data_IF_482377222683
#
_entry.id   IF_482377222683
#
_cell.length_a   1.000
_cell.length_b   1.000
_cell.length_c   1.000
_cell.angle_alpha   90.00
_cell.angle_beta   90.00
_cell.angle_gamma   90.00
#
_symmetry.space_group_name_H-M   'P 1'
#
loop_
_entity.id
_entity.type
_entity.pdbx_description
1 polymer ?
#
# COMPACT_ATOMS: atom_id res chain seq x y z
N UNK A 1 25.32 -37.98 -9.81
CA UNK A 1 26.01 -36.86 -8.35
C UNK A 1 25.10 -35.72 -8.45
N UNK A 2 24.03 -35.45 -7.37
CA UNK A 2 23.75 -34.43 -7.29
C UNK A 2 24.92 -33.74 -6.62
N UNK A 3 25.17 -32.17 -7.29
CA UNK A 3 26.40 -31.46 -6.90
C UNK A 3 25.92 -30.33 -5.44
N UNK A 4 26.01 -30.44 -4.34
CA UNK A 4 25.27 -29.35 -2.98
C UNK A 4 25.24 -28.26 -3.21
N UNK A 5 25.85 -27.65 -4.17
CA UNK A 5 25.62 -25.89 -4.62
C UNK A 5 24.14 -26.04 -4.77
N UNK A 6 23.80 -26.71 -6.00
CA UNK A 6 22.04 -26.41 -6.31
C UNK A 6 21.33 -26.92 -5.38
N UNK A 7 21.08 -27.12 -4.41
CA UNK A 7 20.27 -27.56 -2.98
C UNK A 7 20.20 -25.66 -2.34
N UNK A 8 21.35 -25.09 -1.79
CA UNK A 8 21.62 -24.03 -1.31
C UNK A 8 21.11 -22.63 -1.94
N UNK A 9 21.22 -22.75 -3.78
CA UNK A 9 21.14 -21.60 -4.57
C UNK A 9 19.35 -21.60 -4.35
N UNK A 10 18.49 -23.00 -4.24
CA UNK A 10 17.06 -22.85 -4.72
C UNK A 10 16.57 -22.55 -3.58
N UNK A 11 17.34 -22.89 -2.20
CA UNK A 11 16.23 -22.02 -0.99
C UNK A 11 16.53 -20.54 -1.17
N UNK A 12 17.49 -19.60 -1.57
CA UNK A 12 17.99 -18.73 -1.16
C UNK A 12 17.03 -17.72 -2.18
N UNK A 13 16.95 -18.30 -3.59
CA UNK A 13 15.65 -17.97 -4.71
C UNK A 13 14.06 -17.80 -4.14
N UNK A 14 14.13 -19.12 -3.20
CA UNK A 14 13.19 -19.35 -2.51
C UNK A 14 12.35 -17.90 -1.74
N UNK A 15 13.56 -18.22 -0.47
CA UNK A 15 12.83 -16.58 0.40
C UNK A 15 13.29 -15.47 -0.58
N UNK A 16 14.10 -15.02 -1.32
CA UNK A 16 14.19 -13.79 -2.05
C UNK A 16 12.70 -13.69 -2.46
N UNK A 17 12.15 -14.56 -2.90
CA UNK A 17 10.76 -14.73 -4.03
C UNK A 17 9.40 -14.19 -2.93
N UNK A 18 9.96 -15.03 -2.11
CA UNK A 18 8.75 -14.99 -0.67
C UNK A 18 9.10 -13.30 -0.24
N UNK A 19 9.89 -12.82 0.05
CA UNK A 19 9.77 -11.62 0.35
C UNK A 19 9.77 -10.61 -0.39
N UNK A 20 10.10 -11.23 -1.79
CA UNK A 20 9.32 -9.52 -2.91
C UNK A 20 8.01 -9.52 -3.24
N UNK A 21 7.92 -10.71 -3.60
CA UNK A 21 6.37 -11.40 -4.86
C UNK A 21 4.89 -10.75 -3.81
N UNK A 22 5.14 -10.72 -2.88
CA UNK A 22 3.55 -9.89 -2.25
C UNK A 22 3.42 -8.70 -2.46
N UNK A 23 4.64 -7.78 -2.26
CA UNK A 23 4.74 -6.15 -2.19
C UNK A 23 4.67 -6.40 -3.56
N UNK A 24 5.06 -7.00 -4.76
CA UNK A 24 4.93 -6.54 -6.29
C UNK A 24 3.03 -6.99 -6.48
N UNK A 25 2.75 -7.69 -6.04
CA UNK A 25 1.31 -8.38 -6.25
C UNK A 25 0.19 -7.72 -5.70
N UNK A 26 0.50 -6.94 -4.29
CA UNK A 26 -0.80 -5.84 -3.68
C UNK A 26 -0.08 -4.57 -5.15
N UNK A 27 0.96 -4.34 -5.41
CA UNK A 27 1.48 -2.74 -6.00
C UNK A 27 0.21 -3.27 -7.44
N UNK A 28 0.77 -4.17 -8.35
CA UNK A 28 -0.21 -4.46 -9.38
C UNK A 28 -1.83 -4.33 -8.77
N UNK A 29 -2.20 -4.99 -7.89
CA UNK A 29 -3.86 -4.86 -7.51
C UNK A 29 -4.27 -3.31 -7.25
N UNK A 30 -3.46 -2.67 -6.53
CA UNK A 30 -3.34 -1.35 -6.24
C UNK A 30 -3.62 -0.43 -7.52
N UNK A 31 -2.68 -0.75 -8.50
CA UNK A 31 -3.00 0.08 -9.35
C UNK A 31 -3.73 -0.39 -10.60
N UNK A 32 -3.89 -1.49 -10.61
CA UNK A 32 -5.00 -1.71 -11.49
C UNK A 32 -6.88 -0.91 -10.86
N UNK A 33 -6.71 -1.13 -9.47
CA UNK A 33 -7.71 -0.41 -9.04
C UNK A 33 -7.88 1.01 -9.00
N UNK A 34 -6.74 1.81 -8.57
CA UNK A 34 -6.61 2.79 -8.83
C UNK A 34 -7.17 3.79 -10.34
N UNK A 35 -6.58 2.85 -11.39
CA UNK A 35 -6.80 3.06 -12.60
C UNK A 35 -8.12 2.76 -13.30
N UNK A 36 -8.75 1.54 -12.47
CA UNK A 36 -10.10 1.20 -13.02
C UNK A 36 -11.07 2.66 -12.31
N UNK A 37 -10.70 2.97 -10.91
CA UNK A 37 -11.52 4.24 -10.66
C UNK A 37 -11.28 5.40 -10.62
N UNK A 38 -10.11 5.71 -11.61
CA UNK A 38 -10.04 7.02 -11.85
C UNK A 38 -10.64 8.27 -12.36
N UNK A 39 -11.56 7.63 -12.69
CA UNK A 39 -12.81 8.39 -13.30
C UNK A 39 -13.83 8.97 -12.54
N UNK A 40 -13.82 8.09 -11.30
CA UNK A 40 -15.03 8.29 -10.33
C UNK A 40 -14.25 9.18 -8.63
N UNK A 41 -13.21 9.45 -8.98
CA UNK A 41 -12.54 10.27 -7.68
C UNK A 41 -12.71 11.81 -8.26
N UNK A 42 -12.49 12.43 -6.77
CA UNK A 42 -12.34 14.04 -6.76
C UNK A 42 -10.85 14.22 -7.51
N UNK A 43 -10.51 15.49 -7.77
CA UNK A 43 -9.58 16.26 -8.34
C UNK A 43 -8.59 15.86 -6.83
N UNK A 44 -9.17 15.93 -5.86
CA UNK A 44 -7.91 16.36 -5.06
C UNK A 44 -8.78 14.39 -4.03
N UNK A 45 -7.86 13.98 -3.59
CA UNK A 45 -8.52 12.87 -2.46
C UNK A 45 -7.57 13.24 -0.87
N UNK A 46 -8.46 13.43 -0.08
CA UNK A 46 -7.97 13.71 1.29
C UNK A 46 -7.35 12.35 1.67
N UNK A 47 -6.18 13.09 2.45
CA UNK A 47 -4.85 11.93 3.02
C UNK A 47 -5.07 12.41 4.33
N UNK A 48 -5.73 12.90 4.78
CA UNK A 48 -5.37 13.42 6.10
C UNK A 48 -6.47 14.30 7.05
N UNK A 49 -7.01 14.03 8.22
CA UNK A 49 -8.27 14.26 8.88
C UNK A 49 -7.48 14.72 10.02
N UNK A 50 -8.62 15.75 11.17
CA UNK A 50 -8.67 16.18 11.87
C UNK A 50 -9.73 16.68 12.29
N UNK A 51 -9.91 17.29 13.67
CA UNK A 51 -11.55 16.82 14.57
C UNK A 51 -12.09 18.14 14.07
N UNK A 52 -12.05 18.94 12.71
CA UNK A 52 -12.68 19.62 11.90
C UNK A 52 -12.99 18.97 10.64
N UNK A 53 -12.67 17.80 10.26
CA UNK A 53 -12.74 17.56 8.95
C UNK A 53 -11.30 17.35 7.77
N UNK A 54 -11.35 17.43 6.78
CA UNK A 54 -10.23 16.93 5.93
C UNK A 54 -9.56 18.38 5.92
N UNK A 55 -8.11 18.25 6.67
CA UNK A 55 -7.03 19.03 6.50
C UNK A 55 -5.72 18.71 5.71
N UNK A 56 -5.52 17.65 4.57
CA UNK A 56 -4.87 17.30 3.73
C UNK A 56 -5.13 16.62 2.64
N UNK A 57 -4.58 16.82 1.56
CA UNK A 57 -5.37 16.14 0.50
C UNK A 57 -4.03 15.73 -0.50
N UNK A 58 -3.90 15.04 -1.82
CA UNK A 58 -3.04 14.87 -2.84
C UNK A 58 -3.90 14.73 -4.12
N UNK A 59 -3.30 14.51 -4.88
CA UNK A 59 -3.54 13.87 -6.55
C UNK A 59 -3.55 12.70 -6.40
N UNK A 60 -4.32 12.47 -7.16
CA UNK A 60 -4.49 10.62 -7.70
C UNK A 60 -2.82 10.51 -8.06
N UNK A 61 -1.99 11.26 -8.92
CA UNK A 61 -0.71 10.60 -9.08
C UNK A 61 0.63 10.62 -7.71
N UNK A 62 0.02 12.05 -6.92
CA UNK A 62 0.72 12.07 -5.64
C UNK A 62 0.37 10.40 -4.62
N UNK A 63 -0.90 9.83 -4.62
CA UNK A 63 -1.36 8.59 -4.32
C UNK A 63 -0.27 7.34 -4.63
N UNK A 64 -0.51 7.80 -6.72
CA UNK A 64 0.11 6.14 -6.86
C UNK A 64 1.71 6.46 -6.74
N UNK A 65 2.54 7.44 -6.60
CA UNK A 65 3.96 7.56 -6.60
C UNK A 65 3.77 6.99 -4.82
N UNK A 66 3.18 7.44 -3.68
CA UNK A 66 3.39 7.02 -2.44
C UNK A 66 3.45 5.31 -2.69
N UNK A 67 2.22 5.02 -3.29
CA UNK A 67 1.90 3.16 -3.28
C UNK A 67 3.03 2.49 -3.89
N UNK A 68 3.89 3.19 -5.18
CA UNK A 68 4.93 3.11 -5.87
C UNK A 68 6.31 2.27 -4.65
N UNK A 69 6.61 3.53 -3.83
CA UNK A 69 7.16 3.88 -3.09
C UNK A 69 7.36 2.44 -2.21
N UNK A 70 6.11 2.37 -1.10
CA UNK A 70 5.92 1.95 -0.30
C UNK A 70 6.01 0.01 -0.68
N UNK A 71 5.57 0.08 -1.94
CA UNK A 71 5.37 -1.58 -2.45
C UNK A 71 7.00 -1.75 -3.08
N UNK A 72 7.54 -0.88 -3.42
CA UNK A 72 9.25 -1.32 -4.49
C UNK A 72 9.73 -0.78 -2.69
N UNK A 73 10.16 -0.30 -1.83
CA UNK A 73 10.59 -0.76 -0.40
C UNK A 73 10.42 -1.60 0.29
N UNK A 74 9.33 -2.65 0.40
CA UNK A 74 8.74 -3.81 1.23
C UNK A 74 9.56 -4.57 -0.08
N UNK A 75 8.85 -4.56 -1.17
CA UNK A 75 10.03 -5.99 -2.55
C UNK A 75 11.56 -5.76 -2.19
N UNK A 76 12.09 -4.28 -2.02
CA UNK A 76 13.94 -4.69 -1.43
C UNK A 76 14.01 -4.92 -0.20
N UNK A 77 13.56 -4.54 0.48
CA UNK A 77 14.06 -5.00 2.03
C UNK A 77 13.47 -6.75 2.31
N UNK A 78 12.07 -7.08 1.52
CA UNK A 78 12.31 -8.42 1.52
C UNK A 78 13.00 -9.20 0.69
N UNK A 79 13.57 -8.94 -0.18
CA UNK A 79 14.32 -9.54 -0.98
C UNK A 79 15.64 -9.69 -0.66
N UNK A 80 16.14 -8.37 0.33
CA UNK A 80 17.27 -8.38 1.06
C UNK A 80 17.31 -9.46 2.16
N UNK A 81 16.27 -9.21 2.99
CA UNK A 81 16.23 -10.03 4.24
C UNK A 81 16.30 -12.01 3.76
N UNK A 82 15.37 -11.75 2.34
CA UNK A 82 15.86 -13.33 1.65
C UNK A 82 16.98 -13.60 0.98
N UNK A 83 17.72 -12.91 0.58
CA UNK A 83 19.26 -13.42 0.62
C UNK A 83 20.45 -13.37 1.47
N UNK A 84 20.03 -12.21 2.53
CA UNK A 84 21.34 -12.01 3.71
C UNK A 84 21.01 -12.54 4.48
N UNK A 85 19.46 -12.98 5.26
CA UNK A 85 19.35 -13.79 6.25
C UNK A 85 19.45 -15.48 6.48
N UNK A 86 20.16 -15.95 7.43
CA UNK A 86 20.55 -17.03 7.53
C UNK A 86 19.52 -18.29 8.22
N UNK A 87 19.22 -17.60 9.33
CA UNK A 87 18.57 -18.40 10.42
C UNK A 87 16.96 -18.59 9.63
N UNK A 88 16.41 -19.42 10.17
CA UNK A 88 15.00 -19.85 9.33
C UNK A 88 13.98 -18.83 10.27
N UNK A 89 14.18 -18.91 11.64
CA UNK A 89 13.18 -18.15 12.83
C UNK A 89 13.23 -16.47 12.28
N UNK A 90 14.74 -16.26 12.75
CA UNK A 90 14.75 -14.32 12.39
C UNK A 90 13.77 -13.73 10.41
N UNK A 91 14.36 -14.64 9.73
CA UNK A 91 13.74 -14.28 8.77
C UNK A 91 12.40 -14.88 8.09
N UNK A 92 11.96 -15.50 9.09
CA UNK A 92 10.50 -15.97 9.11
C UNK A 92 9.91 -14.60 9.58
N UNK A 93 10.32 -14.25 10.30
CA UNK A 93 10.03 -13.00 11.24
C UNK A 93 9.72 -11.68 10.16
N UNK A 94 11.35 -11.79 9.82
CA UNK A 94 11.23 -10.67 8.68
C UNK A 94 10.75 -10.73 8.10
N UNK A 95 10.50 -11.34 7.08
CA UNK A 95 9.40 -11.10 5.64
C UNK A 95 7.82 -11.40 6.54
N UNK A 96 8.02 -12.33 7.22
CA UNK A 96 6.02 -11.69 7.78
C UNK A 96 5.84 -10.02 8.11
N UNK A 97 6.76 -9.54 8.76
CA UNK A 97 6.55 -7.83 9.19
C UNK A 97 6.46 -6.95 7.74
N UNK A 98 7.92 -7.28 6.95
CA UNK A 98 7.88 -6.80 5.82
C UNK A 98 6.48 -6.62 4.65
N UNK A 99 6.14 -8.13 4.49
CA UNK A 99 5.11 -8.12 3.96
C UNK A 99 4.00 -7.60 4.28
N UNK A 100 3.64 -7.91 5.76
CA UNK A 100 2.42 -7.47 6.77
C UNK A 100 2.44 -5.91 6.74
N UNK A 101 3.43 -5.35 6.91
CA UNK A 101 3.43 -3.81 6.75
C UNK A 101 3.33 -3.35 6.03
N UNK A 102 3.97 -4.02 4.33
CA UNK A 102 3.38 -3.05 2.67
C UNK A 102 1.97 -3.70 2.64
N UNK A 103 1.56 -4.82 2.40
CA UNK A 103 0.39 -4.89 2.50
C UNK A 103 -0.27 -4.25 3.23
N UNK A 104 -0.67 -4.18 4.40
CA UNK A 104 -1.77 -3.59 5.14
C UNK A 104 -1.16 -1.76 4.85
N UNK A 105 -0.78 -1.35 4.63
CA UNK A 105 -0.27 -0.06 4.53
C UNK A 105 -0.95 0.60 2.81
N UNK A 106 -0.49 -0.55 2.17
CA UNK A 106 -1.01 0.02 0.88
C UNK A 106 -3.04 -0.35 0.68
N UNK A 107 -3.10 -1.85 1.22
CA UNK A 107 -4.60 -1.76 1.39
C UNK A 107 -5.22 -0.51 1.91
N UNK A 108 -4.55 0.11 3.10
CA UNK A 108 -5.21 1.08 3.45
C UNK A 108 -5.74 2.46 2.92
N UNK A 109 -4.12 2.96 2.17
CA UNK A 109 -4.23 3.97 1.42
C UNK A 109 -5.26 3.61 0.56
N UNK A 110 -5.41 2.47 -0.47
CA UNK A 110 -6.29 2.16 -1.68
C UNK A 110 -7.67 2.41 -1.29
N UNK A 111 -7.84 1.40 -0.28
CA UNK A 111 -9.16 1.59 0.48
C UNK A 111 -9.87 3.28 0.96
N UNK A 112 -8.86 3.75 1.41
CA UNK A 112 -9.65 4.86 1.65
C UNK A 112 -9.92 6.08 0.51
N UNK A 113 -8.90 5.74 -0.51
CA UNK A 113 -9.28 5.84 -1.88
C UNK A 113 -10.70 5.86 -2.57
N UNK A 114 -10.55 4.43 -2.58
CA UNK A 114 -11.97 3.81 -2.86
C UNK A 114 -13.36 3.93 -1.87
N UNK A 115 -13.56 4.41 -0.84
CA UNK A 115 -14.11 5.03 -0.15
C UNK A 115 -14.76 6.69 -0.39
N UNK A 116 -13.43 7.42 -1.49
CA UNK A 116 -13.97 8.40 -1.65
C UNK A 116 -14.76 8.96 -3.34
N UNK A 117 -15.10 7.39 -3.91
CA UNK A 117 -15.29 7.02 -4.88
C UNK A 117 -16.82 8.20 -5.24
N UNK A 118 -17.34 8.65 -6.16
CA UNK A 118 -18.69 9.46 -6.65
C UNK A 118 -19.07 10.56 -5.54
N UNK A 119 -17.40 11.04 -4.68
CA UNK A 119 -17.76 12.62 -4.20
C UNK A 119 -17.39 13.50 -5.24
N UNK A 120 -18.06 14.40 -5.22
CA UNK A 120 -17.57 15.86 -6.07
C UNK A 120 -16.49 16.70 -5.44
N UNK A 121 -16.62 16.75 -4.35
CA UNK A 121 -15.85 17.50 -3.63
C UNK A 121 -15.69 17.36 -2.12
N UNK A 122 -14.23 16.92 -1.86
CA UNK A 122 -13.71 16.57 -0.21
C UNK A 122 -14.09 17.86 0.78
N UNK A 123 -13.98 18.93 0.71
CA UNK A 123 -14.51 19.73 0.95
C UNK A 123 -16.45 20.17 1.64
N UNK A 124 -17.25 19.73 0.76
CA UNK A 124 -18.92 19.76 0.81
C UNK A 124 -18.97 18.62 1.78
N UNK A 125 -18.66 18.19 2.73
CA UNK A 125 -19.23 17.63 3.74
C UNK A 125 -18.88 18.59 4.57
N UNK A 126 -18.01 19.00 5.27
CA UNK A 126 -18.04 20.19 6.03
C UNK A 126 -19.29 21.13 6.37
N UNK A 127 -19.66 21.87 4.65
CA UNK A 127 -20.72 22.59 4.70
C UNK A 127 -22.27 22.31 4.64
N UNK A 128 -22.78 20.85 4.86
CA UNK A 128 -23.45 20.54 5.08
C UNK A 128 -23.76 20.12 6.56
N UNK A 129 -22.87 19.95 7.22
CA UNK A 129 -23.11 19.67 8.86
C UNK A 129 -23.58 21.50 9.65
N UNK A 130 -22.91 22.34 9.06
CA UNK A 130 -23.33 23.67 9.57
C UNK A 130 -24.31 24.01 9.38
N UNK A 131 -24.92 23.97 8.21
CA UNK A 131 -26.70 24.24 7.50
C UNK A 131 -27.43 23.88 7.81
N UNK A 132 -27.32 22.82 8.87
CA UNK A 132 -28.37 21.91 9.36
C UNK A 132 -28.32 21.86 11.02
N UNK A 133 -27.21 22.54 12.03
CA UNK A 133 -27.39 23.22 12.88
C UNK A 133 -28.14 24.79 13.11
N UNK A 134 -27.73 25.20 12.25
CA UNK A 134 -28.68 26.45 12.13
C UNK A 134 -30.25 26.72 11.62
N UNK A 135 -30.95 25.58 11.43
CA UNK A 135 -32.31 25.35 11.59
C UNK A 135 -33.10 24.61 12.58
N UNK A 136 -32.48 24.90 13.54
CA UNK A 136 -33.35 24.62 15.70
C UNK A 136 -33.26 25.98 16.19
#
# INVERSE_FOLDING_TARGET
MNHPSSQHRSGRVAAVLLGTVPSIAVLVVALVLLRIWRADLPKEIATHWNSHGVDGTMSLLGVVVTVVVIAVLGAVLGGVAGWYIRESEPLRVTLGLVNGLTVFVVAGIVSTVGAQRGITSVYDIAFRQSNSSSRV
#
